data_IF_200779115479
#
_entry.id   IF_200779115479
#
_cell.length_a   1.000
_cell.length_b   1.000
_cell.length_c   1.000
_cell.angle_alpha   90.00
_cell.angle_beta   90.00
_cell.angle_gamma   90.00
#
_symmetry.space_group_name_H-M   'P 1'
#
loop_
_entity.id
_entity.type
_entity.pdbx_description
1 polymer ?
#
# COMPACT_ATOMS: atom_id res chain seq x y z
N UNK A 1 -2.14 -23.09 13.80
CA UNK A 1 -1.90 -21.48 14.29
C UNK A 1 -1.38 -20.56 12.42
N UNK A 2 -2.18 -19.78 12.09
CA UNK A 2 -2.05 -19.35 11.24
C UNK A 2 -0.58 -18.16 11.16
N UNK A 3 -0.21 -18.07 10.10
CA UNK A 3 1.11 -16.81 9.87
C UNK A 3 0.75 -15.60 9.71
N UNK A 4 2.08 -14.90 10.37
CA UNK A 4 1.31 -13.54 10.38
C UNK A 4 2.31 -12.59 9.24
N UNK A 5 2.13 -11.79 8.08
CA UNK A 5 2.96 -11.21 7.27
C UNK A 5 3.22 -10.02 8.00
N UNK A 6 4.32 -9.09 8.15
CA UNK A 6 4.36 -7.68 8.65
C UNK A 6 5.40 -7.23 7.44
N UNK A 7 5.17 -5.95 7.12
CA UNK A 7 5.98 -5.50 6.33
C UNK A 7 5.99 -3.77 6.71
N UNK A 8 7.17 -3.35 6.21
CA UNK A 8 7.64 -1.99 7.02
C UNK A 8 7.51 -0.91 5.83
N UNK A 9 6.56 0.04 5.65
CA UNK A 9 6.56 0.94 4.98
C UNK A 9 6.87 2.20 5.14
N UNK A 10 7.04 3.32 4.80
CA UNK A 10 7.93 4.69 4.77
C UNK A 10 7.23 6.22 3.78
N UNK A 11 6.13 6.57 4.47
CA UNK A 11 6.27 7.83 3.72
C UNK A 11 6.42 9.31 3.96
N UNK A 12 6.54 10.36 3.22
CA UNK A 12 6.80 11.64 3.97
C UNK A 12 5.76 12.65 3.49
N UNK A 13 4.81 13.69 4.13
CA UNK A 13 4.22 14.27 4.68
C UNK A 13 4.54 15.22 3.58
N UNK A 14 3.35 15.53 2.49
CA UNK A 14 3.30 16.93 1.75
C UNK A 14 2.29 18.31 1.46
N UNK A 15 1.94 17.88 3.28
CA UNK A 15 1.71 19.36 3.84
C UNK A 15 -0.11 19.00 4.24
N UNK A 16 -0.03 20.23 5.28
CA UNK A 16 -1.45 19.49 6.36
C UNK A 16 -1.35 18.05 7.00
N UNK A 17 -2.56 17.77 6.91
CA UNK A 17 -2.69 16.15 7.23
C UNK A 17 -2.26 15.02 6.05
N UNK A 18 -1.60 15.01 5.03
CA UNK A 18 -1.75 14.35 4.10
C UNK A 18 -0.34 13.68 3.39
N UNK A 19 -0.01 12.60 3.13
CA UNK A 19 1.11 11.81 3.05
C UNK A 19 1.36 12.11 1.11
N UNK A 20 2.83 11.80 0.92
CA UNK A 20 2.58 10.88 -0.49
C UNK A 20 1.70 9.46 -0.98
N UNK A 21 1.80 8.91 0.35
CA UNK A 21 1.31 7.67 0.51
C UNK A 21 2.48 6.78 0.28
N UNK A 22 1.70 5.07 0.77
CA UNK A 22 2.81 4.25 1.08
C UNK A 22 2.63 3.43 -0.33
N UNK A 23 3.38 2.73 -1.09
CA UNK A 23 3.20 1.24 -1.42
C UNK A 23 3.01 -0.05 -0.79
N UNK A 24 1.71 -0.59 -1.36
CA UNK A 24 1.74 -1.63 -0.14
C UNK A 24 2.37 -3.18 -1.02
N UNK A 25 2.76 -3.02 -1.71
CA UNK A 25 2.87 -4.23 -2.31
C UNK A 25 2.54 -4.32 -3.68
N UNK A 26 2.91 -5.79 -4.55
CA UNK A 26 2.40 -6.10 -6.28
C UNK A 26 0.80 -6.33 -6.18
N UNK A 27 -0.08 -6.04 -6.64
CA UNK A 27 -1.56 -6.74 -7.12
C UNK A 27 -1.28 -7.93 -7.92
N UNK A 28 -0.07 -7.98 -8.68
CA UNK A 28 0.15 -9.24 -9.43
C UNK A 28 0.98 -10.17 -8.68
N UNK A 29 1.55 -11.40 -9.19
CA UNK A 29 2.58 -12.31 -9.18
C UNK A 29 1.50 -13.40 -7.25
N UNK A 30 2.44 -12.92 -6.33
CA UNK A 30 1.87 -14.11 -5.13
C UNK A 30 0.65 -13.06 -5.02
N UNK A 31 0.29 -12.09 -5.19
CA UNK A 31 -1.01 -11.70 -4.76
C UNK A 31 -1.94 -12.31 -5.27
N UNK A 32 -2.39 -12.56 -6.72
CA UNK A 32 -3.00 -13.44 -7.65
C UNK A 32 -2.75 -15.18 -7.42
N UNK A 33 -1.53 -15.38 -7.37
CA UNK A 33 -1.36 -16.90 -7.70
C UNK A 33 -0.70 -17.13 -5.99
N UNK A 34 -2.01 -17.35 -5.21
CA UNK A 34 -2.05 -17.50 -3.27
C UNK A 34 -0.94 -18.57 -3.48
N UNK A 35 -1.69 -19.60 -4.08
CA UNK A 35 -0.37 -20.51 -3.67
C UNK A 35 0.96 -20.65 -3.99
N UNK A 36 2.27 -19.51 -4.69
CA UNK A 36 2.99 -19.49 -5.46
C UNK A 36 3.83 -18.79 -3.86
N UNK A 37 5.34 -19.05 -3.63
CA UNK A 37 6.46 -18.70 -3.04
C UNK A 37 7.26 -17.21 -3.67
N UNK A 38 6.87 -17.00 -5.20
CA UNK A 38 7.12 -16.21 -5.46
C UNK A 38 7.43 -14.73 -5.06
N UNK A 39 8.69 -14.01 -4.87
CA UNK A 39 8.43 -12.55 -3.98
C UNK A 39 7.81 -13.15 -2.63
N UNK A 40 7.30 -14.47 -1.80
CA UNK A 40 7.12 -14.42 -0.56
C UNK A 40 7.41 -15.53 0.24
N UNK A 41 7.56 -15.92 1.37
CA UNK A 41 8.18 -16.51 2.43
C UNK A 41 7.36 -17.88 2.39
N UNK A 42 6.10 -17.65 1.89
CA UNK A 42 5.26 -18.80 2.42
C UNK A 42 4.20 -18.63 1.67
N UNK A 43 3.06 -19.41 0.70
CA UNK A 43 1.80 -18.89 -0.16
C UNK A 43 1.14 -17.81 0.69
N UNK A 44 0.44 -16.90 -0.16
CA UNK A 44 0.16 -15.69 0.78
C UNK A 44 -1.52 -16.50 1.48
N UNK A 45 -1.96 -17.27 1.00
CA UNK A 45 -3.29 -18.10 1.53
C UNK A 45 -2.78 -19.03 3.25
N UNK A 46 -1.23 -18.88 3.40
CA UNK A 46 -1.01 -19.94 4.32
C UNK A 46 -1.08 -18.61 5.50
N UNK A 47 -1.00 -17.19 5.47
CA UNK A 47 -1.07 -15.72 6.34
C UNK A 47 -2.66 -15.99 6.46
N UNK A 48 -2.60 -15.12 8.18
CA UNK A 48 -4.29 -15.08 8.46
C UNK A 48 -3.92 -13.83 8.57
N UNK A 49 -2.89 -12.62 8.10
CA UNK A 49 -3.28 -11.26 7.99
C UNK A 49 -1.83 -10.74 7.93
N UNK A 50 -1.95 -9.83 6.85
CA UNK A 50 -0.96 -8.88 6.78
C UNK A 50 -0.78 -7.38 6.96
N UNK A 51 0.20 -7.36 7.97
CA UNK A 51 0.00 -5.97 8.96
C UNK A 51 1.41 -5.06 8.54
N UNK A 52 1.27 -3.63 8.30
CA UNK A 52 1.69 -3.09 8.23
C UNK A 52 2.59 -1.95 9.12
N UNK A 53 3.44 -2.36 9.07
CA UNK A 53 3.93 -0.81 10.28
C UNK A 53 4.61 0.23 9.46
N UNK A 54 3.75 1.19 9.29
CA UNK A 54 3.58 3.32 8.81
C UNK A 54 4.69 3.77 9.51
N UNK A 55 5.71 4.31 8.98
CA UNK A 55 6.35 4.99 9.14
C UNK A 55 6.20 6.72 8.22
N UNK A 56 5.32 7.72 9.03
CA UNK A 56 5.12 8.81 8.05
C UNK A 56 5.81 9.98 9.06
N UNK A 57 6.66 10.97 7.94
CA UNK A 57 7.63 11.77 8.55
C UNK A 57 8.06 13.40 7.51
N UNK A 58 8.09 14.01 8.07
CA UNK A 58 8.12 15.21 7.49
C UNK A 58 9.91 15.53 6.95
N UNK A 59 9.85 15.63 6.08
CA UNK A 59 11.58 16.06 5.36
C UNK A 59 11.82 17.68 6.04
N UNK A 60 13.26 17.30 6.15
CA UNK A 60 14.06 18.41 6.81
C UNK A 60 14.21 19.84 5.81
N UNK A 61 13.90 21.10 5.87
CA UNK A 61 14.13 22.34 5.11
C UNK A 61 15.51 22.52 4.80
N UNK A 62 16.29 21.83 6.31
CA UNK A 62 17.67 22.90 6.13
C UNK A 62 18.87 21.74 5.53
N UNK A 63 19.54 22.46 4.77
CA UNK A 63 20.56 22.25 3.79
C UNK A 63 21.21 21.47 4.62
N UNK A 64 21.13 20.09 4.66
CA UNK A 64 22.12 19.94 5.59
C UNK A 64 23.46 19.15 4.55
N UNK A 65 24.68 19.71 4.58
CA UNK A 65 26.06 19.27 4.70
C UNK A 65 26.31 17.64 4.43
N UNK A 66 25.60 16.51 4.10
CA UNK A 66 25.54 15.16 3.78
C UNK A 66 27.18 14.78 3.16
N UNK A 67 28.00 15.31 3.11
CA UNK A 67 29.75 15.43 3.04
C UNK A 67 30.45 15.20 4.41
N UNK A 68 30.00 16.17 5.11
CA UNK A 68 30.66 16.14 6.52
C UNK A 68 30.65 14.91 7.30
N UNK A 69 32.10 14.28 7.93
CA UNK A 69 32.26 13.34 8.25
C UNK A 69 32.43 13.39 9.92
N UNK A 70 31.55 13.27 11.02
CA UNK A 70 31.51 13.49 12.56
C UNK A 70 32.40 12.16 13.24
N UNK A 71 32.52 12.72 14.40
CA UNK A 71 33.48 11.65 15.35
C UNK A 71 32.44 11.40 16.32
N UNK A 72 32.55 10.31 17.05
CA UNK A 72 31.43 9.90 18.11
C UNK A 72 30.61 10.87 19.10
N UNK A 73 32.32 11.83 19.51
CA UNK A 73 31.97 12.99 20.30
C UNK A 73 30.74 14.02 19.65
N UNK A 74 30.71 13.90 18.55
CA UNK A 74 29.69 14.80 18.03
C UNK A 74 28.45 13.83 16.92
N UNK A 75 28.47 12.88 17.96
CA UNK A 75 26.62 11.93 17.80
C UNK A 75 25.49 12.87 17.48
N UNK A 76 25.36 13.99 18.46
CA UNK A 76 24.15 14.41 18.41
C UNK A 76 24.41 16.32 18.02
N UNK A 77 25.32 15.95 17.21
CA UNK A 77 25.32 17.32 16.02
C UNK A 77 24.82 16.72 14.75
N UNK A 78 24.65 15.44 14.62
CA UNK A 78 24.16 15.21 13.51
C UNK A 78 22.70 15.47 13.35
N UNK A 79 22.50 16.52 12.18
CA UNK A 79 21.87 17.08 11.92
C UNK A 79 20.70 16.00 10.94
N UNK A 80 19.28 15.76 11.80
CA UNK A 80 18.39 14.65 11.22
C UNK A 80 17.73 14.88 9.67
N UNK A 81 17.65 14.54 8.43
CA UNK A 81 17.22 14.88 7.69
C UNK A 81 15.51 14.58 7.63
N UNK A 82 14.85 14.01 8.47
CA UNK A 82 13.95 13.87 8.94
C UNK A 82 13.60 14.03 10.09
N UNK A 83 12.04 13.97 10.21
CA UNK A 83 11.72 14.63 11.68
C UNK A 83 9.90 14.36 11.88
N UNK A 84 9.56 14.97 12.77
CA UNK A 84 7.98 14.70 13.73
C UNK A 84 7.44 13.33 13.27
N UNK A 85 7.82 11.73 13.64
CA UNK A 85 7.31 10.75 12.99
C UNK A 85 6.32 10.20 14.10
N UNK A 86 5.09 9.92 13.03
CA UNK A 86 3.98 9.41 13.30
C UNK A 86 4.29 7.48 12.36
N UNK A 87 3.77 6.94 13.49
CA UNK A 87 4.07 5.32 13.66
C UNK A 87 2.28 4.85 13.55
N UNK A 88 2.41 3.77 13.09
CA UNK A 88 1.26 3.32 12.85
C UNK A 88 0.67 1.81 12.45
N UNK A 89 0.29 0.60 12.96
CA UNK A 89 0.10 -0.59 12.54
C UNK A 89 -1.06 -0.99 12.49
N UNK A 90 -1.39 -0.94 11.48
CA UNK A 90 -2.47 -1.61 10.31
C UNK A 90 -2.82 -2.59 9.58
N UNK A 91 -3.78 -3.39 9.63
CA UNK A 91 -4.12 -4.72 8.37
C UNK A 91 -3.75 -3.70 6.98
N UNK A 92 -3.19 -4.57 6.02
CA UNK A 92 -2.79 -3.72 4.77
C UNK A 92 -3.88 -3.16 4.04
N UNK A 93 -5.31 -4.27 4.14
CA UNK A 93 -6.13 -3.91 3.41
C UNK A 93 -7.01 -2.60 4.18
N UNK A 94 -7.12 -2.05 5.66
CA UNK A 94 -7.77 -1.21 6.22
C UNK A 94 -7.00 0.34 5.60
N UNK A 95 -5.88 0.14 5.40
CA UNK A 95 -5.06 1.41 4.67
C UNK A 95 -4.79 1.81 3.23
N UNK A 96 -5.41 0.30 2.25
CA UNK A 96 -5.29 0.52 1.05
C UNK A 96 -6.47 1.42 0.25
N UNK A 97 -6.14 2.07 -0.23
CA UNK A 97 -6.92 3.13 -1.66
C UNK A 97 -7.25 1.87 -2.68
N UNK A 98 -8.15 2.46 -3.06
CA UNK A 98 -8.82 2.24 -4.52
C UNK A 98 -8.01 2.19 -5.71
N UNK A 99 -6.92 3.04 -5.94
CA UNK A 99 -5.80 3.74 -6.59
C UNK A 99 -4.44 3.03 -6.54
N UNK A 100 -3.50 2.69 -8.16
CA UNK A 100 -2.50 2.06 -8.06
C UNK A 100 -1.43 2.97 -7.13
N UNK A 101 -0.75 2.51 -6.25
CA UNK A 101 0.41 3.28 -5.83
C UNK A 101 1.50 3.46 -6.53
N UNK A 102 1.81 2.77 -7.65
CA UNK A 102 3.13 3.03 -8.79
C UNK A 102 2.07 2.62 -10.24
N UNK A 103 2.42 3.52 -11.37
CA UNK A 103 1.91 3.23 -12.78
C UNK A 103 3.01 1.47 -12.97
N UNK A 104 4.44 1.88 -12.83
CA UNK A 104 5.74 0.50 -13.67
C UNK A 104 5.41 -0.32 -12.95
N UNK A 105 5.58 -0.73 -11.45
CA UNK A 105 5.43 -1.98 -10.49
C UNK A 105 4.01 -2.32 -10.24
N UNK A 106 3.26 -1.67 -10.49
CA UNK A 106 1.75 -2.76 -10.02
C UNK A 106 1.81 -2.61 -8.80
N UNK A 107 1.65 -1.79 -8.37
CA UNK A 107 1.69 -1.36 -6.78
C UNK A 107 0.53 -1.03 -6.20
N UNK A 108 -0.41 -1.85 -4.98
CA UNK A 108 -1.58 -1.38 -4.31
C UNK A 108 -1.00 -0.22 -3.56
N UNK A 109 -2.12 1.29 -3.97
CA UNK A 109 -1.33 2.37 -3.28
C UNK A 109 -2.43 2.27 -1.87
N UNK A 110 -1.63 3.40 -0.50
CA UNK A 110 -2.28 3.51 0.48
C UNK A 110 -3.10 4.71 0.61
N UNK A 111 -4.46 5.02 1.07
CA UNK A 111 -5.03 6.29 1.37
C UNK A 111 -3.19 7.08 1.65
N UNK A 112 -4.15 8.57 1.53
CA UNK A 112 -2.82 9.58 1.84
C UNK A 112 -3.31 10.46 2.59
N UNK A 113 -5.03 10.36 3.09
CA UNK A 113 -4.92 11.76 4.51
C UNK A 113 -4.33 10.59 5.58
N UNK A 114 -3.87 11.13 6.64
CA UNK A 114 -3.05 11.13 7.59
C UNK A 114 -3.82 9.71 9.08
N UNK A 115 -5.24 10.91 9.06
CA UNK A 115 -5.67 10.22 10.28
C UNK A 115 -6.65 8.88 9.57
N UNK A 116 -6.85 9.45 8.61
CA UNK A 116 -7.57 7.59 7.88
C UNK A 116 -6.77 6.70 7.97
N UNK A 117 -5.39 6.82 7.79
CA UNK A 117 -4.23 6.07 7.53
C UNK A 117 -4.48 5.20 9.21
N UNK A 118 -4.26 6.32 10.05
CA UNK A 118 -3.94 6.06 11.41
C UNK A 118 -5.03 5.83 11.96
N UNK A 119 -6.05 5.38 11.82
CA UNK A 119 -7.60 4.61 11.85
C UNK A 119 -7.86 3.73 11.16
N UNK A 120 -7.30 3.67 10.58
CA UNK A 120 -7.60 2.35 9.66
C UNK A 120 -8.88 2.36 9.09
N UNK A 121 -9.55 3.54 8.19
CA UNK A 121 -10.69 3.85 7.27
C UNK A 121 -10.31 3.85 6.24
N UNK A 122 -10.01 2.97 5.52
CA UNK A 122 -10.00 2.64 4.05
C UNK A 122 -11.55 2.63 3.29
N UNK A 123 -11.23 3.11 2.50
CA UNK A 123 -12.68 2.16 1.49
C UNK A 123 -12.64 1.52 1.43
N UNK A 124 -12.22 0.00 1.69
CA UNK A 124 -11.94 -1.50 1.67
C UNK A 124 -12.45 -1.56 3.48
N UNK A 125 -12.92 -0.86 4.21
CA UNK A 125 -13.01 -0.78 5.80
C UNK A 125 -14.39 -1.44 5.71
N UNK A 126 -16.06 -0.56 5.40
CA UNK A 126 -16.85 -0.75 5.88
C UNK A 126 -17.00 -2.56 5.23
N UNK A 127 -16.00 -3.24 3.88
CA UNK A 127 -16.89 -3.97 3.64
C UNK A 127 -15.93 -5.31 3.67
N UNK A 128 -14.98 -5.30 4.33
CA UNK A 128 -14.38 -6.58 4.67
C UNK A 128 -12.65 -6.77 3.62
N UNK A 129 -11.59 -7.42 4.19
CA UNK A 129 -10.80 -8.23 3.34
C UNK A 129 -10.99 -8.99 2.30
N UNK A 130 -12.20 -9.54 1.85
CA UNK A 130 -12.50 -10.77 0.94
C UNK A 130 -12.77 -9.80 -0.67
N UNK A 131 -13.20 -8.08 -0.27
CA UNK A 131 -13.28 -7.41 -1.30
C UNK A 131 -11.88 -6.73 -1.64
N UNK A 132 -11.53 -6.45 -0.81
CA UNK A 132 -9.96 -5.84 -0.77
C UNK A 132 -9.22 -7.14 -1.79
N UNK A 133 -9.30 -8.49 -1.42
CA UNK A 133 -8.92 -9.17 -2.61
C UNK A 133 -9.23 -9.57 -3.58
N UNK A 134 -10.67 -9.44 -3.77
CA UNK A 134 -11.40 -9.37 -4.84
C UNK A 134 -11.05 -8.31 -5.92
N UNK A 135 -11.07 -7.04 -5.28
CA UNK A 135 -11.28 -5.97 -6.06
C UNK A 135 -9.03 -6.12 -6.91
N UNK A 136 -8.12 -6.22 -5.54
CA UNK A 136 -7.18 -6.40 -6.29
C UNK A 136 -6.47 -7.39 -7.52
N UNK A 137 -7.13 -8.74 -7.10
CA UNK A 137 -7.34 -9.66 -7.89
C UNK A 137 -7.41 -9.23 -9.09
N UNK A 138 -8.51 -8.82 -9.32
CA UNK A 138 -9.20 -8.77 -10.76
C UNK A 138 -9.30 -7.41 -11.45
N UNK A 139 -8.46 -6.32 -10.46
CA UNK A 139 -8.07 -4.87 -11.27
C UNK A 139 -7.21 -5.11 -12.48
N UNK A 140 -7.01 -4.46 -13.67
CA UNK A 140 -6.47 -4.67 -15.04
C UNK A 140 -5.86 -2.76 -14.91
N UNK A 141 -4.74 -2.57 -15.17
CA UNK A 141 -3.90 -1.67 -15.79
C UNK A 141 -4.72 -1.66 -17.43
N UNK A 142 -4.24 -0.39 -17.69
CA UNK A 142 -4.55 -0.56 -19.16
C UNK A 142 -3.85 -0.98 -20.04
N UNK A 143 -2.22 -1.20 -19.47
CA UNK A 143 -1.16 -2.23 -20.35
C UNK A 143 -1.77 -4.09 -20.04
N UNK A 144 -2.06 -3.54 -18.49
CA UNK A 144 -2.34 -5.33 -18.59
C UNK A 144 -3.51 -5.96 -19.49
N UNK A 145 -4.71 -4.80 -19.45
CA UNK A 145 -5.98 -5.18 -20.50
C UNK A 145 -5.37 -5.35 -22.05
N UNK A 146 -4.64 -4.14 -22.30
CA UNK A 146 -3.98 -4.50 -23.65
C UNK A 146 -3.24 -6.20 -23.82
N UNK A 147 -2.75 -6.87 -22.87
CA UNK A 147 -2.11 -7.55 -23.25
C UNK A 147 -2.59 -8.79 -23.25
N UNK A 148 -4.59 -9.03 -23.08
CA UNK A 148 -4.71 -9.90 -23.06
C UNK A 148 -5.61 -9.40 -23.80
N UNK A 149 -5.88 -8.66 -24.95
CA UNK A 149 -7.01 -8.48 -25.83
C UNK A 149 -8.38 -8.07 -25.04
N UNK A 150 -8.52 -7.20 -23.83
CA UNK A 150 -9.64 -7.13 -22.93
C UNK A 150 -9.49 -5.42 -22.90
N UNK A 151 -11.13 -4.97 -22.22
CA UNK A 151 -11.28 -3.70 -21.50
C UNK A 151 -10.56 -3.74 -20.60
N UNK A 152 -10.49 -2.66 -20.22
CA UNK A 152 -10.56 -2.73 -18.29
C UNK A 152 -11.40 -2.65 -17.66
N UNK A 153 -11.75 -3.42 -16.89
CA UNK A 153 -13.05 -3.84 -16.33
C UNK A 153 -13.41 -2.48 -14.74
N UNK A 154 -12.73 -1.86 -14.09
CA UNK A 154 -13.06 -0.68 -14.00
C UNK A 154 -11.93 -0.20 -13.23
N UNK A 155 -11.90 0.92 -12.43
CA UNK A 155 -11.18 1.90 -12.43
C UNK A 155 -11.21 2.55 -10.66
N UNK A 156 -11.84 2.39 -10.07
CA UNK A 156 -12.33 2.44 -8.62
C UNK A 156 -13.09 1.63 -8.41
N UNK A 157 -13.78 1.69 -6.56
CA UNK A 157 -14.60 1.04 -6.00
C UNK A 157 -16.28 1.04 -6.47
N UNK A 158 -16.57 2.17 -6.99
CA UNK A 158 -17.68 2.63 -7.62
C UNK A 158 -18.08 1.98 -9.16
N UNK A 159 -17.17 1.76 -9.91
CA UNK A 159 -16.86 1.20 -10.89
C UNK A 159 -16.97 -0.83 -10.50
N UNK A 160 -16.16 -0.82 -9.69
CA UNK A 160 -15.82 -2.25 -9.33
C UNK A 160 -17.57 -2.78 -9.12
N UNK A 161 -18.14 -2.55 -8.19
CA UNK A 161 -19.62 -2.82 -8.20
C UNK A 161 -20.76 -2.70 -8.73
N UNK A 162 -20.69 -2.03 -9.70
CA UNK A 162 -21.42 -2.17 -11.44
C UNK A 162 -20.60 -3.42 -11.94
N UNK A 163 -19.33 -3.61 -11.89
CA UNK A 163 -18.88 -4.51 -12.68
C UNK A 163 -19.45 -6.05 -12.31
N UNK A 164 -18.97 -6.11 -10.97
CA UNK A 164 -19.54 -7.01 -9.97
C UNK A 164 -21.60 -7.73 -10.00
N UNK A 165 -22.24 -6.49 -10.08
CA UNK A 165 -23.23 -6.66 -10.80
C UNK A 165 -23.36 -7.86 -12.14
N UNK A 166 -22.89 -6.95 -12.92
CA UNK A 166 -22.82 -7.53 -14.32
C UNK A 166 -22.68 -8.77 -13.96
N UNK A 167 -21.22 -9.03 -13.63
CA UNK A 167 -20.90 -10.77 -13.59
C UNK A 167 -21.55 -11.84 -13.09
N UNK A 168 -23.05 -11.16 -11.55
CA UNK A 168 -23.44 -11.88 -11.20
C UNK A 168 -24.88 -12.20 -12.00
N UNK A 169 -25.16 -11.52 -13.05
CA UNK A 169 -26.44 -11.45 -13.40
C UNK A 169 -26.17 -12.37 -15.02
N UNK A 170 -24.40 -12.80 -14.88
CA UNK A 170 -24.31 -13.62 -16.14
C UNK A 170 -24.19 -14.82 -15.59
N UNK A 171 -23.52 -15.25 -14.70
CA UNK A 171 -23.42 -16.58 -13.95
C UNK A 171 -24.86 -17.07 -13.25
#
# INVERSE_FOLDING_TARGET
MGKIAFDLKSTYRRGGNTVSGFTLGAFTGYFRQRHSTKNITFPYEQYAAHFVLGVIYSRSDEAVDERRIYTLDNLQDIVSVVKDFTLLLREKWRIASDRPGSGNTKNIGSMRDIQALVEGKGPFAPYGEEVFDDYWMNYLTKDMARAIDSAVPYRNLEEYWEWRDRVRRRG
#
